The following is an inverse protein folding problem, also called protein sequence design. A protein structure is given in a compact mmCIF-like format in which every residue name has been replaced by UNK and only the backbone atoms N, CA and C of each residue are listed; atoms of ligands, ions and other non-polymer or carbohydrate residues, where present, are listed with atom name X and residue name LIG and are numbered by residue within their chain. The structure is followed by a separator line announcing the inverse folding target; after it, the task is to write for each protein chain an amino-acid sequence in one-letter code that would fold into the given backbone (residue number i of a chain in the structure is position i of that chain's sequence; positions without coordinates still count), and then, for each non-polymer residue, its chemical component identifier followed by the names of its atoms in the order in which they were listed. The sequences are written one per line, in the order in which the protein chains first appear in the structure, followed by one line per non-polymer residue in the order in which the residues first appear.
data_IF_138334924958
#
_entry.id   IF_138334924958
#
_cell.length_a   1.000
_cell.length_b   1.000
_cell.length_c   1.000
_cell.angle_alpha   90.00
_cell.angle_beta   90.00
_cell.angle_gamma   90.00
#
_symmetry.space_group_name_H-M   'P 1'
#
loop_
_entity.id
_entity.type
_entity.pdbx_description
1 polymer ?
#
# COMPACT_ATOMS: atom_id res chain seq x y z
N UNK A 1 -32.65 7.80 -12.31
CA UNK A 1 -32.83 8.73 -11.75
C UNK A 1 -32.40 9.60 -10.55
N UNK A 2 -30.80 10.64 -10.75
CA UNK A 2 -30.61 10.54 -9.51
C UNK A 2 -30.88 12.26 -9.27
N UNK A 3 -30.45 12.64 -7.71
CA UNK A 3 -31.12 13.88 -7.48
C UNK A 3 -29.77 14.61 -6.73
N UNK A 4 -29.12 15.46 -7.99
CA UNK A 4 -28.42 15.95 -7.83
C UNK A 4 -28.34 16.94 -6.01
N UNK A 5 -27.71 17.20 -5.15
CA UNK A 5 -27.70 18.44 -4.24
C UNK A 5 -26.81 19.31 -4.17
N UNK A 6 -27.41 20.68 -4.51
CA UNK A 6 -26.31 21.99 -5.00
C UNK A 6 -26.89 22.96 -3.41
N UNK A 7 -26.07 22.87 -2.83
CA UNK A 7 -26.14 24.09 -1.95
C UNK A 7 -25.27 25.16 -2.31
N UNK A 8 -25.39 26.47 -2.57
CA UNK A 8 -24.70 28.01 -2.29
C UNK A 8 -25.06 28.18 -1.31
N UNK A 9 -24.13 29.46 -0.80
CA UNK A 9 -25.02 29.75 0.30
C UNK A 9 -23.11 30.27 0.75
N UNK A 10 -22.41 31.55 0.68
CA UNK A 10 -22.84 32.68 1.18
C UNK A 10 -22.31 32.49 3.12
N UNK A 11 -20.94 33.13 2.89
CA UNK A 11 -19.97 34.39 2.63
C UNK A 11 -20.64 35.48 3.55
N UNK A 12 -19.55 35.70 5.27
CA UNK A 12 -19.76 36.56 5.98
C UNK A 12 -18.11 36.46 6.55
N UNK A 13 -16.88 37.25 6.18
CA UNK A 13 -16.23 38.18 6.64
C UNK A 13 -16.43 39.65 6.53
N UNK A 14 -16.70 40.67 7.08
CA UNK A 14 -15.40 40.90 8.32
C UNK A 14 -16.01 41.76 9.40
N UNK A 15 -14.46 41.34 10.39
CA UNK A 15 -14.22 43.13 11.05
C UNK A 15 -13.40 43.24 11.30
N UNK A 16 -12.52 44.29 10.46
CA UNK A 16 -11.46 45.14 11.13
C UNK A 16 -12.07 46.34 12.17
N UNK A 17 -11.42 46.58 12.99
CA UNK A 17 -11.88 47.76 13.92
C UNK A 17 -9.58 48.25 14.28
N UNK A 18 -10.25 49.60 14.44
CA UNK A 18 -8.76 50.38 13.87
C UNK A 18 -7.72 50.47 15.28
N UNK A 19 -6.69 50.92 15.38
CA UNK A 19 -5.58 50.94 16.24
C UNK A 19 -5.74 51.98 17.38
N UNK A 20 -5.83 51.50 18.63
CA UNK A 20 -4.87 52.80 19.66
C UNK A 20 -3.65 52.41 20.42
N UNK A 21 -2.28 53.29 19.93
CA UNK A 21 -1.16 53.00 20.29
C UNK A 21 -1.33 54.13 21.59
N UNK A 22 -1.01 53.96 23.13
CA UNK A 22 -0.25 54.66 23.84
C UNK A 22 0.78 54.08 24.05
N UNK A 23 2.12 54.39 24.30
CA UNK A 23 3.52 54.29 25.02
C UNK A 23 3.90 54.33 26.14
N UNK A 24 4.96 54.09 26.90
CA UNK A 24 5.77 54.07 27.60
C UNK A 24 5.53 53.30 28.88
N UNK A 25 6.49 52.49 29.65
CA UNK A 25 7.83 52.33 29.37
C UNK A 25 8.22 50.99 30.52
N UNK A 26 9.97 50.76 30.43
CA UNK A 26 10.56 50.10 31.18
C UNK A 26 10.26 48.89 31.82
N UNK A 27 10.57 47.31 31.18
CA UNK A 27 11.10 46.42 31.78
C UNK A 27 11.90 45.67 30.76
N UNK A 28 13.33 45.74 30.91
CA UNK A 28 14.64 44.95 30.96
C UNK A 28 14.32 43.51 30.19
N UNK A 29 15.02 43.57 29.38
CA UNK A 29 15.65 42.14 28.67
C UNK A 29 14.64 41.04 27.90
N UNK A 30 15.55 40.54 27.08
CA UNK A 30 15.84 39.50 26.37
C UNK A 30 14.66 38.73 25.45
N UNK A 31 15.25 38.95 24.06
CA UNK A 31 14.88 38.30 22.96
C UNK A 31 14.40 36.77 23.13
N UNK A 32 13.49 36.44 23.21
CA UNK A 32 13.33 34.98 22.03
C UNK A 32 14.63 34.75 21.34
N UNK A 33 14.90 33.02 21.46
CA UNK A 33 14.44 32.33 20.33
C UNK A 33 13.35 30.99 20.84
N UNK A 34 12.32 31.50 20.25
CA UNK A 34 11.09 30.62 19.61
C UNK A 34 12.77 29.37 18.83
N UNK A 35 12.11 28.25 19.72
CA UNK A 35 13.44 27.00 19.93
C UNK A 35 12.32 26.19 19.18
N UNK A 36 12.09 26.47 17.65
CA UNK A 36 11.56 25.11 16.34
C UNK A 36 13.07 24.32 16.20
N UNK A 37 13.18 23.46 17.71
CA UNK A 37 13.59 21.89 17.50
C UNK A 37 12.82 21.47 16.50
N UNK A 38 12.89 21.81 15.11
CA UNK A 38 12.44 20.67 13.93
C UNK A 38 14.01 20.02 14.23
N UNK A 39 14.97 19.79 14.48
CA UNK A 39 15.78 19.15 14.52
C UNK A 39 16.05 18.22 13.39
N UNK A 40 17.08 18.23 12.19
CA UNK A 40 16.97 17.23 11.71
C UNK A 40 17.76 15.95 12.21
N UNK A 41 17.02 14.67 11.91
CA UNK A 41 17.20 13.51 12.30
C UNK A 41 18.29 13.23 11.81
N UNK A 42 19.60 13.65 12.38
CA UNK A 42 20.76 13.39 11.71
C UNK A 42 21.92 12.50 12.32
N UNK A 43 21.19 11.92 13.80
CA UNK A 43 22.45 11.13 14.07
C UNK A 43 22.04 9.48 14.83
N UNK A 44 20.50 9.34 14.48
CA UNK A 44 20.15 8.20 14.82
C UNK A 44 21.21 7.06 13.97
N UNK A 45 21.17 6.25 14.85
CA UNK A 45 21.34 4.85 13.80
C UNK A 45 19.88 4.55 12.73
N UNK A 46 20.84 4.64 11.40
CA UNK A 46 19.52 4.06 10.51
C UNK A 46 19.92 2.50 9.82
N UNK A 47 19.04 1.77 10.43
CA UNK A 47 18.83 0.44 9.80
C UNK A 47 18.16 -0.29 8.88
N UNK A 48 18.09 -1.42 8.21
CA UNK A 48 17.40 -1.69 7.22
C UNK A 48 15.83 -1.71 7.43
N UNK A 49 14.74 -1.36 6.41
CA UNK A 49 13.51 -1.64 6.30
C UNK A 49 13.05 -2.54 6.47
N UNK A 50 12.68 -3.21 7.96
CA UNK A 50 11.73 -4.45 7.94
C UNK A 50 10.49 -4.70 7.05
N UNK A 51 10.23 -3.53 6.93
CA UNK A 51 9.01 -4.45 5.62
C UNK A 51 9.61 -4.29 4.05
N UNK A 52 10.85 -4.08 3.67
CA UNK A 52 11.19 -4.31 2.83
C UNK A 52 11.40 -5.85 1.93
N UNK A 53 12.38 -6.40 3.48
CA UNK A 53 12.03 -7.81 3.59
C UNK A 53 11.15 -8.60 3.48
N UNK A 54 10.25 -8.59 4.51
CA UNK A 54 8.60 -8.97 4.11
C UNK A 54 7.81 -9.05 3.15
N UNK A 55 8.15 -7.85 2.30
CA UNK A 55 7.47 -7.51 0.97
C UNK A 55 8.30 -8.25 0.06
N UNK A 56 9.81 -8.67 0.09
CA UNK A 56 10.36 -9.39 -0.97
C UNK A 56 10.12 -11.30 -0.24
N UNK A 57 9.69 -11.62 0.63
CA UNK A 57 9.50 -12.79 1.34
C UNK A 57 8.40 -13.17 0.69
N UNK A 58 7.17 -12.01 0.88
CA UNK A 58 5.67 -12.10 0.02
C UNK A 58 5.83 -12.27 -1.62
N UNK A 59 6.36 -11.44 -2.42
CA UNK A 59 6.65 -11.77 -3.83
C UNK A 59 7.36 -13.28 -3.93
N UNK A 60 8.28 -13.67 -3.49
CA UNK A 60 8.60 -15.07 -3.37
C UNK A 60 7.70 -16.37 -3.29
N UNK A 61 6.85 -16.00 -2.25
CA UNK A 61 5.69 -17.25 -1.74
C UNK A 61 4.41 -17.05 -3.02
N UNK A 62 3.93 -15.69 -3.31
CA UNK A 62 3.22 -15.82 -4.65
C UNK A 62 4.08 -16.12 -5.65
N UNK A 63 5.32 -15.88 -5.96
CA UNK A 63 5.58 -16.62 -6.98
C UNK A 63 6.18 -18.49 -6.73
N UNK A 64 6.07 -18.70 -5.97
CA UNK A 64 5.95 -19.97 -5.87
C UNK A 64 5.06 -21.06 -5.88
N UNK A 65 4.08 -20.13 -5.02
CA UNK A 65 2.84 -21.08 -4.95
C UNK A 65 1.65 -20.67 -6.34
N UNK A 66 2.14 -19.31 -6.97
CA UNK A 66 1.33 -19.35 -8.09
C UNK A 66 1.67 -20.06 -9.22
N UNK A 67 3.05 -20.25 -9.18
CA UNK A 67 3.39 -21.31 -10.27
C UNK A 67 3.31 -22.68 -10.01
N UNK A 68 2.83 -23.34 -8.62
CA UNK A 68 2.10 -24.51 -8.67
C UNK A 68 1.47 -25.00 -9.08
N UNK A 69 -0.06 -23.23 -8.31
CA UNK A 69 -1.25 -23.30 -9.05
C UNK A 69 -1.35 -23.79 -10.49
N UNK A 70 -0.23 -22.70 -11.79
CA UNK A 70 -0.36 -23.16 -12.67
C UNK A 70 -0.03 -24.28 -13.08
N UNK A 71 0.91 -24.83 -13.09
CA UNK A 71 1.13 -26.49 -12.57
C UNK A 71 -0.17 -27.80 -12.63
N UNK A 72 -0.54 -27.21 -11.91
CA UNK A 72 -1.91 -28.71 -10.96
C UNK A 72 -3.03 -28.01 -12.10
N UNK A 73 -3.64 -27.31 -12.43
CA UNK A 73 -3.98 -26.29 -13.60
C UNK A 73 -3.97 -26.95 -14.88
N UNK A 74 -2.77 -26.81 -15.50
CA UNK A 74 -2.56 -27.63 -16.46
C UNK A 74 -2.55 -28.86 -16.69
N UNK A 75 -1.94 -29.57 -16.00
CA UNK A 75 -2.17 -30.34 -15.82
C UNK A 75 -3.39 -31.08 -15.42
N UNK A 76 -3.98 -31.22 -14.78
CA UNK A 76 -6.12 -31.22 -14.68
C UNK A 76 -6.72 -30.94 -16.23
N UNK A 77 -6.23 -30.02 -16.74
CA UNK A 77 -6.75 -29.20 -18.03
C UNK A 77 -6.48 -30.43 -18.80
N UNK A 78 -5.11 -31.16 -18.98
CA UNK A 78 -4.61 -31.86 -19.81
C UNK A 78 -4.97 -33.06 -19.91
N UNK A 79 -5.23 -33.60 -18.63
CA UNK A 79 -6.08 -34.85 -18.48
C UNK A 79 -7.21 -35.39 -18.54
N UNK A 80 -8.20 -34.16 -18.73
CA UNK A 80 -9.36 -34.43 -19.16
C UNK A 80 -9.58 -33.75 -20.46
N UNK A 81 -9.26 -33.04 -21.39
CA UNK A 81 -8.83 -32.29 -22.65
C UNK A 81 -8.41 -33.69 -23.50
N UNK A 82 -7.77 -34.69 -22.88
CA UNK A 82 -6.95 -36.41 -23.65
C UNK A 82 -8.40 -36.92 -23.92
N UNK A 83 -9.40 -36.97 -22.92
CA UNK A 83 -10.58 -37.62 -23.04
C UNK A 83 -10.13 -39.17 -22.12
N UNK A 84 -8.88 -38.98 -21.80
CA UNK A 84 -8.28 -40.31 -21.43
C UNK A 84 -9.18 -40.80 -19.79
N UNK A 85 -9.38 -39.62 -18.94
CA UNK A 85 -9.77 -39.86 -17.71
C UNK A 85 -11.05 -39.31 -17.58
N UNK A 86 -11.78 -38.75 -18.89
CA UNK A 86 -13.45 -38.22 -18.73
C UNK A 86 -13.46 -37.96 -19.90
N UNK A 87 -14.41 -37.92 -20.78
CA UNK A 87 -15.03 -37.76 -22.31
C UNK A 87 -16.33 -37.58 -22.35
N UNK A 88 -17.09 -37.31 -23.39
CA UNK A 88 -18.04 -36.62 -24.01
C UNK A 88 -18.53 -34.85 -23.49
N UNK A 89 -19.71 -34.73 -24.14
CA UNK A 89 -20.24 -33.36 -23.83
C UNK A 89 -19.57 -32.51 -22.89
N UNK A 90 -20.01 -33.04 -21.71
CA UNK A 90 -19.99 -32.71 -20.36
C UNK A 90 -18.70 -32.13 -19.77
N UNK A 91 -17.61 -32.81 -20.27
CA UNK A 91 -15.79 -33.27 -20.10
C UNK A 91 -15.52 -32.26 -20.70
N UNK A 92 -15.86 -31.57 -22.31
CA UNK A 92 -15.72 -30.72 -23.21
C UNK A 92 -15.91 -29.19 -22.67
N UNK A 93 -17.33 -29.60 -21.99
CA UNK A 93 -17.66 -28.17 -21.17
C UNK A 93 -16.99 -27.39 -19.80
N UNK A 94 -16.68 -28.39 -19.34
CA UNK A 94 -15.60 -28.36 -18.42
C UNK A 94 -14.35 -28.26 -18.58
N UNK A 95 -13.68 -28.34 -19.73
CA UNK A 95 -12.43 -28.36 -19.94
C UNK A 95 -12.26 -27.33 -20.94
N UNK A 96 -13.52 -26.40 -21.02
CA UNK A 96 -13.48 -25.03 -21.76
C UNK A 96 -13.80 -24.27 -20.46
N UNK A 97 -14.66 -24.55 -19.73
CA UNK A 97 -14.55 -23.54 -18.18
C UNK A 97 -13.45 -23.58 -17.42
N UNK A 98 -12.60 -24.40 -17.21
CA UNK A 98 -11.28 -24.57 -16.73
C UNK A 98 -10.07 -23.77 -17.54
N UNK A 99 -9.67 -23.92 -18.17
CA UNK A 99 -9.44 -23.06 -19.54
C UNK A 99 -9.55 -21.30 -19.07
N UNK A 100 -11.01 -21.44 -19.13
CA UNK A 100 -11.74 -19.87 -18.51
C UNK A 100 -10.95 -19.40 -17.46
N UNK A 101 -11.26 -20.58 -16.36
CA UNK A 101 -10.63 -19.95 -14.96
C UNK A 101 -9.33 -19.72 -15.22
N UNK A 102 -8.47 -20.35 -15.57
CA UNK A 102 -6.77 -21.14 -15.94
C UNK A 102 -6.53 -19.33 -16.01
N UNK A 103 -7.48 -18.71 -17.57
CA UNK A 103 -6.73 -17.82 -17.94
C UNK A 103 -6.90 -16.43 -17.07
N UNK A 104 -8.56 -16.49 -16.40
CA UNK A 104 -8.40 -15.59 -15.86
C UNK A 104 -7.68 -15.24 -14.01
N UNK A 105 -7.16 -16.67 -13.58
CA UNK A 105 -6.59 -16.48 -12.33
C UNK A 105 -4.88 -15.97 -13.01
N UNK A 106 -4.49 -16.54 -13.70
CA UNK A 106 -3.36 -15.79 -14.79
C UNK A 106 -3.08 -14.27 -14.96
N UNK A 107 -4.30 -13.60 -15.40
CA UNK A 107 -4.48 -12.43 -15.20
C UNK A 107 -4.30 -11.64 -14.09
N UNK A 108 -4.90 -12.16 -12.89
CA UNK A 108 -5.04 -11.80 -11.85
C UNK A 108 -3.50 -12.06 -11.11
N UNK A 109 -2.62 -12.72 -10.87
CA UNK A 109 -1.52 -13.12 -10.64
C UNK A 109 -0.57 -11.98 -11.23
N UNK A 110 -0.71 -11.97 -12.64
CA UNK A 110 -0.03 -11.06 -13.54
C UNK A 110 -0.11 -9.62 -13.01
N UNK A 111 -1.25 -9.09 -11.93
CA UNK A 111 -1.42 -7.99 -11.23
C UNK A 111 -0.41 -8.09 -10.14
N UNK A 112 -0.82 -9.10 -9.29
CA UNK A 112 -0.21 -8.87 -7.57
C UNK A 112 0.59 -8.84 -8.04
N UNK A 113 2.05 -9.63 -8.63
CA UNK A 113 3.42 -9.20 -8.57
C UNK A 113 3.90 -8.03 -8.68
N UNK A 114 3.12 -6.80 -9.95
CA UNK A 114 4.00 -5.85 -10.27
C UNK A 114 3.19 -4.51 -8.65
N UNK A 115 2.07 -5.35 -8.01
CA UNK A 115 1.43 -4.22 -7.05
C UNK A 115 2.64 -4.67 -5.71
N UNK A 116 3.31 -5.40 -5.74
CA UNK A 116 4.10 -5.84 -4.54
C UNK A 116 5.23 -5.30 -4.88
N UNK A 117 5.29 -5.06 -6.59
CA UNK A 117 6.74 -4.51 -6.96
C UNK A 117 6.82 -3.01 -6.53
N UNK A 118 6.20 -2.47 -6.95
CA UNK A 118 5.39 -0.99 -6.79
C UNK A 118 5.58 -0.64 -5.46
N UNK A 119 5.10 -1.54 -4.34
CA UNK A 119 5.05 -0.97 -3.04
C UNK A 119 6.64 -1.03 -2.32
N UNK A 120 7.15 -2.16 -2.96
CA UNK A 120 8.73 -2.13 -2.51
C UNK A 120 9.33 -1.18 -2.73
N UNK A 121 9.24 -0.59 -4.22
CA UNK A 121 9.28 0.77 -5.05
C UNK A 121 9.42 1.91 -3.98
N UNK A 122 7.93 1.98 -3.10
CA UNK A 122 7.93 3.03 -2.58
C UNK A 122 8.48 3.15 -0.99
N UNK A 123 9.13 1.84 -0.58
CA UNK A 123 9.19 2.00 0.96
C UNK A 123 11.16 2.60 0.75
N UNK A 124 11.46 3.35 1.63
CA UNK A 124 12.62 3.91 2.13
C UNK A 124 13.73 2.72 2.39
N UNK A 125 14.71 2.29 1.84
CA UNK A 125 15.92 1.69 2.00
C UNK A 125 16.40 1.29 3.52
N UNK A 126 16.65 2.12 4.30
CA UNK A 126 16.81 2.72 5.65
C UNK A 126 15.78 3.65 6.32
N UNK A 127 15.61 2.82 7.45
CA UNK A 127 14.76 3.64 8.50
C UNK A 127 15.12 3.96 9.99
N UNK A 128 14.85 4.80 10.79
CA UNK A 128 15.40 4.94 11.96
C UNK A 128 15.17 3.86 12.97
N UNK A 129 16.04 3.59 14.10
CA UNK A 129 15.45 1.84 14.74
C UNK A 129 14.26 2.17 15.26
N UNK A 130 13.63 3.36 15.48
CA UNK A 130 12.66 3.30 16.24
C UNK A 130 11.18 3.31 15.45
N UNK A 131 11.47 3.49 14.21
CA UNK A 131 10.59 2.80 12.98
C UNK A 131 10.43 1.64 12.86
N UNK A 132 11.87 1.14 12.68
CA UNK A 132 12.46 -0.80 12.23
C UNK A 132 11.56 -1.52 13.47
N UNK A 133 11.35 -0.69 14.96
CA UNK A 133 10.34 -1.45 15.84
C UNK A 133 9.39 -1.78 15.89
N UNK A 134 8.79 -0.22 15.71
CA UNK A 134 7.45 -0.28 15.25
C UNK A 134 7.05 -1.11 14.31
N UNK A 135 7.64 -1.34 13.03
CA UNK A 135 7.39 -1.93 12.05
C UNK A 135 7.44 -3.71 12.08
N UNK A 136 7.96 -3.90 12.59
CA UNK A 136 8.32 -5.61 13.17
C UNK A 136 7.25 -5.59 14.18
N UNK A 137 6.69 -4.96 15.18
CA UNK A 137 5.72 -5.24 15.69
C UNK A 137 4.10 -5.13 14.67
N UNK A 138 4.19 -4.44 14.46
CA UNK A 138 3.14 -4.23 13.53
C UNK A 138 3.40 -5.98 11.97
N UNK A 139 4.48 -6.10 11.61
CA UNK A 139 4.70 -7.02 10.51
C UNK A 139 4.25 -8.55 11.96
N UNK A 140 3.96 -8.74 13.52
CA UNK A 140 4.25 -9.63 14.22
C UNK A 140 2.72 -9.71 14.56
N UNK A 141 2.38 -8.55 14.52
CA UNK A 141 0.54 -8.58 14.58
C UNK A 141 0.05 -7.87 16.07
N UNK A 142 1.31 -7.35 16.76
CA UNK A 142 1.18 -6.59 17.64
C UNK A 142 0.56 -5.27 18.24
#
# INVERSE_FOLDING_TARGET
MRPQWVHKGRGIHPRCLAPRGIMLSDATHQQEPEGEHLGADDGQPKVDNPRISALKALKLNLLTQTAELRKQLETTSKDIGSGKVWSGKTADAWHSELEGRRAHMKSLIDKVIPAVDAEIAKCPAKVSVAEAKMMRMDLQGY
#
